data_IF_008403508968
#
_entry.id   IF_008403508968
#
_cell.length_a   1.000
_cell.length_b   1.000
_cell.length_c   1.000
_cell.angle_alpha   90.00
_cell.angle_beta   90.00
_cell.angle_gamma   90.00
#
_symmetry.space_group_name_H-M   'P 1'
#
loop_
_entity.id
_entity.type
_entity.pdbx_description
1 polymer ?
#
# COMPACT_ATOMS: atom_id res chain seq x y z
N UNK A 1 -42.94 -47.69 -8.32
CA UNK A 1 -42.34 -48.40 -6.66
C UNK A 1 -41.71 -49.62 -7.49
N UNK A 2 -40.47 -50.43 -6.88
CA UNK A 2 -39.55 -51.71 -7.23
C UNK A 2 -39.87 -52.69 -5.47
N UNK A 3 -39.86 -53.78 -5.55
CA UNK A 3 -39.63 -54.30 -4.55
C UNK A 3 -39.37 -54.05 -3.67
N UNK A 4 -39.20 -54.64 -2.11
CA UNK A 4 -38.68 -53.83 -1.26
C UNK A 4 -37.51 -55.04 -1.10
N UNK A 5 -37.44 -56.04 -1.87
CA UNK A 5 -36.46 -56.96 -1.20
C UNK A 5 -35.22 -56.37 -2.60
N UNK A 6 -35.64 -55.30 -3.78
CA UNK A 6 -34.62 -54.73 -4.25
C UNK A 6 -34.16 -53.03 -3.84
N UNK A 7 -34.78 -53.29 -2.66
CA UNK A 7 -34.41 -51.73 -1.87
C UNK A 7 -32.93 -50.87 -1.49
N UNK A 8 -32.61 -50.00 -2.69
CA UNK A 8 -31.18 -49.23 -2.48
C UNK A 8 -31.04 -48.76 -1.10
N UNK A 9 -32.04 -48.40 -0.66
CA UNK A 9 -32.30 -47.18 0.95
C UNK A 9 -30.92 -47.13 2.08
N UNK A 10 -29.84 -48.17 1.86
CA UNK A 10 -29.19 -48.04 2.81
C UNK A 10 -27.81 -48.02 2.13
N UNK A 11 -27.47 -47.97 0.84
CA UNK A 11 -26.63 -47.67 -0.05
C UNK A 11 -27.10 -45.95 -0.07
N UNK A 12 -28.28 -45.55 -0.57
CA UNK A 12 -28.58 -44.08 -0.38
C UNK A 12 -28.04 -43.21 0.80
N UNK A 13 -27.68 -43.58 2.00
CA UNK A 13 -27.76 -43.14 3.46
C UNK A 13 -26.17 -42.58 3.02
N UNK A 14 -25.55 -43.67 2.58
CA UNK A 14 -23.69 -42.86 2.36
C UNK A 14 -23.54 -42.03 1.42
N UNK A 15 -24.27 -42.13 0.40
CA UNK A 15 -24.26 -40.95 -1.11
C UNK A 15 -25.21 -39.33 -0.42
N UNK A 16 -25.90 -39.38 0.65
CA UNK A 16 -26.08 -38.77 1.14
C UNK A 16 -25.62 -37.85 2.23
N UNK A 17 -24.79 -38.60 3.09
CA UNK A 17 -23.48 -37.99 3.71
C UNK A 17 -22.27 -37.56 3.14
N UNK A 18 -21.93 -37.76 1.88
CA UNK A 18 -20.85 -37.88 0.98
C UNK A 18 -21.34 -36.10 0.40
N UNK A 19 -22.54 -36.44 0.44
CA UNK A 19 -23.22 -34.81 -0.74
C UNK A 19 -23.67 -33.90 0.45
N UNK A 20 -23.74 -34.21 1.54
CA UNK A 20 -23.35 -32.91 2.69
C UNK A 20 -22.06 -32.79 3.05
N UNK A 21 -20.83 -33.71 2.47
CA UNK A 21 -19.40 -33.16 3.23
C UNK A 21 -19.45 -31.96 1.68
N UNK A 22 -19.67 -32.79 0.81
CA UNK A 22 -19.46 -31.79 -0.84
C UNK A 22 -19.85 -30.61 -0.57
N UNK A 23 -21.39 -30.46 0.44
CA UNK A 23 -21.75 -29.05 0.28
C UNK A 23 -20.27 -28.05 1.88
N UNK A 24 -20.54 -28.69 2.37
CA UNK A 24 -19.51 -28.32 3.48
C UNK A 24 -18.43 -28.16 2.88
N UNK A 25 -17.52 -28.40 1.87
CA UNK A 25 -16.61 -28.24 1.36
C UNK A 25 -16.52 -26.90 0.39
N UNK A 26 -17.84 -27.11 -0.27
CA UNK A 26 -18.40 -25.84 -1.55
C UNK A 26 -18.80 -24.64 -0.69
N UNK A 27 -19.10 -24.56 0.38
CA UNK A 27 -19.32 -23.27 1.52
C UNK A 27 -17.87 -22.78 1.81
N UNK A 28 -16.98 -24.19 2.23
CA UNK A 28 -15.06 -23.71 3.10
C UNK A 28 -15.05 -22.70 1.80
N UNK A 29 -15.23 -23.04 0.23
CA UNK A 29 -14.38 -22.35 -0.66
C UNK A 29 -15.25 -21.48 -1.33
N UNK A 30 -15.70 -20.37 -0.65
CA UNK A 30 -16.54 -19.08 -1.43
C UNK A 30 -15.42 -18.15 -0.84
N UNK A 31 -15.17 -18.02 0.28
CA UNK A 31 -13.47 -17.04 0.26
C UNK A 31 -12.89 -17.04 -1.05
N UNK A 32 -12.37 -18.32 -1.56
CA UNK A 32 -11.35 -18.32 -2.22
C UNK A 32 -11.54 -17.66 -3.56
N UNK A 33 -12.97 -17.85 -3.50
CA UNK A 33 -13.36 -16.83 -5.35
C UNK A 33 -13.30 -15.16 -4.90
N UNK A 34 -12.86 -14.86 -3.95
CA UNK A 34 -12.46 -13.14 -3.84
C UNK A 34 -11.04 -13.40 -3.94
N UNK A 35 -10.28 -14.18 -3.83
CA UNK A 35 -8.79 -14.57 -3.97
C UNK A 35 -8.57 -14.95 -4.98
N UNK A 36 -9.54 -15.58 -5.71
CA UNK A 36 -9.48 -15.61 -7.30
C UNK A 36 -9.43 -14.35 -8.60
N UNK A 37 -10.72 -13.67 -8.16
CA UNK A 37 -10.96 -12.55 -8.66
C UNK A 37 -9.69 -11.35 -8.35
N UNK A 38 -8.92 -11.58 -7.07
CA UNK A 38 -7.39 -10.54 -7.13
C UNK A 38 -6.28 -11.33 -7.76
N UNK A 39 -6.61 -12.42 -7.62
CA UNK A 39 -5.44 -12.84 -8.36
C UNK A 39 -5.27 -13.07 -10.27
N UNK A 40 -6.67 -13.29 -10.35
CA UNK A 40 -7.00 -13.32 -12.02
C UNK A 40 -6.69 -11.48 -12.59
N UNK A 41 -7.04 -10.47 -11.71
CA UNK A 41 -6.88 -9.35 -12.26
C UNK A 41 -5.43 -8.65 -12.31
N UNK A 42 -4.81 -9.55 -10.81
CA UNK A 42 -3.38 -9.72 -10.83
C UNK A 42 -2.42 -9.56 -12.05
N UNK A 43 -2.56 -11.06 -12.37
CA UNK A 43 -2.16 -11.72 -13.44
C UNK A 43 -2.57 -11.16 -14.80
N UNK A 44 -3.94 -10.49 -14.88
CA UNK A 44 -3.72 -9.56 -16.09
C UNK A 44 -3.48 -8.45 -16.34
N UNK A 45 -3.31 -7.73 -15.41
CA UNK A 45 -2.25 -6.79 -15.27
C UNK A 45 -1.14 -7.11 -15.67
N UNK A 46 -0.21 -8.09 -15.26
CA UNK A 46 1.13 -8.19 -15.69
C UNK A 46 1.63 -8.15 -17.31
N UNK A 47 0.31 -9.59 -17.99
CA UNK A 47 0.35 -9.65 -19.08
C UNK A 47 -0.27 -8.50 -20.19
N UNK A 48 -0.73 -7.20 -19.46
CA UNK A 48 -0.87 -6.21 -20.45
C UNK A 48 0.31 -5.20 -20.15
N UNK A 49 1.10 -5.39 -19.32
CA UNK A 49 2.64 -4.41 -19.25
C UNK A 49 3.73 -4.49 -20.22
N UNK A 50 3.04 -5.39 -21.18
CA UNK A 50 4.27 -6.34 -22.01
C UNK A 50 4.90 -4.94 -23.10
N UNK A 51 3.67 -4.14 -23.26
CA UNK A 51 4.07 -2.68 -24.61
C UNK A 51 5.40 -1.91 -23.25
N UNK A 52 5.33 -2.06 -22.38
CA UNK A 52 6.64 -1.59 -21.58
C UNK A 52 7.72 -2.22 -22.01
N UNK A 53 7.97 -2.90 -21.77
CA UNK A 53 9.46 -3.84 -21.93
C UNK A 53 9.06 -3.71 -23.58
N UNK A 54 8.61 -3.90 -24.23
CA UNK A 54 8.63 -3.48 -25.80
C UNK A 54 9.06 -2.35 -26.20
N UNK A 55 9.07 -1.36 -25.49
CA UNK A 55 9.29 -0.14 -25.70
C UNK A 55 10.57 0.27 -25.26
N UNK A 56 11.06 -0.59 -24.15
CA UNK A 56 12.51 -1.04 -23.19
C UNK A 56 13.31 -1.86 -24.25
N UNK A 57 13.25 -2.01 -25.25
CA UNK A 57 14.05 -2.75 -25.85
C UNK A 57 14.33 -1.96 -27.43
N UNK A 58 13.21 -0.97 -27.36
CA UNK A 58 13.35 -0.21 -28.53
C UNK A 58 14.26 0.84 -28.47
N UNK A 59 14.32 1.13 -27.14
CA UNK A 59 14.87 2.61 -26.61
C UNK A 59 16.65 2.77 -27.15
N UNK A 60 16.56 3.75 -27.54
CA UNK A 60 17.84 3.91 -28.33
C UNK A 60 18.03 5.81 -28.16
N UNK A 61 17.48 6.62 -27.69
CA UNK A 61 17.71 7.67 -27.69
C UNK A 61 17.12 8.13 -26.32
N UNK A 62 17.60 9.51 -25.57
CA UNK A 62 17.22 10.32 -24.60
C UNK A 62 15.77 10.29 -24.27
N UNK A 63 15.10 10.59 -25.49
CA UNK A 63 13.95 11.15 -25.86
C UNK A 63 12.90 10.11 -25.89
N UNK A 64 13.37 8.61 -26.48
CA UNK A 64 12.81 7.70 -25.91
C UNK A 64 12.95 6.87 -24.28
N UNK A 65 14.11 7.50 -23.73
CA UNK A 65 13.99 6.88 -22.83
C UNK A 65 12.60 7.78 -21.88
N UNK A 66 12.99 8.83 -22.27
CA UNK A 66 11.69 9.55 -21.28
C UNK A 66 10.43 9.46 -21.55
N UNK A 67 9.98 9.14 -22.79
CA UNK A 67 8.85 8.74 -23.56
C UNK A 67 8.93 7.13 -22.78
N UNK A 68 9.34 6.57 -22.52
CA UNK A 68 8.96 5.38 -21.55
C UNK A 68 8.94 5.34 -19.91
N UNK A 69 9.67 6.22 -19.31
CA UNK A 69 9.68 6.82 -18.06
C UNK A 69 8.18 7.54 -17.83
N UNK A 70 7.78 8.17 -19.02
CA UNK A 70 6.09 8.81 -18.49
C UNK A 70 5.10 7.47 -19.09
N UNK A 71 5.51 6.86 -19.66
CA UNK A 71 4.48 5.59 -19.98
C UNK A 71 4.32 4.57 -18.64
N UNK A 72 5.10 4.33 -18.00
CA UNK A 72 5.22 3.81 -16.73
C UNK A 72 5.04 4.68 -15.50
N UNK A 73 4.82 6.19 -15.90
CA UNK A 73 4.50 6.48 -14.80
C UNK A 73 2.61 6.60 -14.87
N UNK A 74 2.32 6.81 -16.55
CA UNK A 74 0.49 6.79 -17.09
C UNK A 74 0.44 5.20 -16.48
N UNK A 75 0.68 4.29 -16.66
CA UNK A 75 0.40 2.94 -16.81
C UNK A 75 0.32 2.66 -14.91
N UNK A 76 0.67 2.99 -13.99
CA UNK A 76 0.89 3.16 -12.37
C UNK A 76 -0.49 4.10 -12.78
N UNK A 77 -0.27 5.33 -12.52
CA UNK A 77 -1.71 5.95 -12.24
C UNK A 77 -2.95 6.01 -12.91
N UNK A 78 -3.13 5.16 -14.08
CA UNK A 78 -3.99 4.48 -14.84
C UNK A 78 -4.63 3.21 -13.62
N UNK A 79 -4.37 2.49 -12.48
CA UNK A 79 -4.16 1.75 -12.01
C UNK A 79 -5.46 1.26 -11.31
N UNK A 80 -5.89 0.11 -11.50
CA UNK A 80 -7.00 0.03 -10.06
C UNK A 80 -6.75 -0.51 -8.98
N UNK A 81 -7.63 -0.50 -7.77
CA UNK A 81 -7.29 -0.77 -6.27
C UNK A 81 -6.84 -2.44 -6.60
N UNK A 82 -7.04 -3.54 -7.49
CA UNK A 82 -7.30 -4.59 -7.72
C UNK A 82 -5.73 -4.80 -8.26
N UNK A 83 -5.28 -3.85 -9.59
CA UNK A 83 -4.21 -4.62 -10.09
C UNK A 83 -3.10 -3.40 -9.51
N UNK A 84 -3.29 -2.12 -9.14
CA UNK A 84 -2.22 -1.34 -8.45
C UNK A 84 -0.98 -1.91 -8.23
N UNK A 85 -0.91 -3.17 -7.22
CA UNK A 85 0.56 -3.30 -6.90
C UNK A 85 1.59 -4.29 -8.14
N UNK A 86 0.56 -4.69 -8.85
CA UNK A 86 1.28 -5.67 -9.93
C UNK A 86 1.58 -4.37 -10.90
N UNK A 87 0.78 -3.71 -11.19
CA UNK A 87 1.63 -2.23 -11.47
C UNK A 87 2.60 -1.60 -11.53
N UNK A 88 3.09 -1.64 -10.47
CA UNK A 88 4.04 -1.04 -9.77
C UNK A 88 5.28 -1.90 -9.96
N UNK A 89 4.89 -3.62 -9.33
CA UNK A 89 5.76 -4.46 -9.56
C UNK A 89 6.11 -4.89 -11.09
N UNK A 90 5.41 -4.28 -11.76
CA UNK A 90 5.50 -4.47 -13.09
C UNK A 90 6.87 -3.39 -13.50
N UNK A 91 6.96 -2.46 -13.52
CA UNK A 91 7.81 -1.06 -13.27
C UNK A 91 9.28 -1.16 -12.70
N UNK A 92 8.70 -2.00 -11.39
CA UNK A 92 10.36 -2.23 -10.71
C UNK A 92 10.73 -3.58 -11.52
N UNK A 93 10.48 -4.08 -12.54
CA UNK A 93 10.77 -5.50 -12.93
C UNK A 93 11.45 -4.70 -14.42
N UNK A 94 10.63 -3.77 -14.87
CA UNK A 94 11.48 -3.08 -16.16
C UNK A 94 12.37 -2.22 -15.78
N UNK A 95 12.72 -1.74 -14.69
CA UNK A 95 13.55 -1.03 -14.24
C UNK A 95 14.84 -2.10 -14.37
N UNK A 96 15.04 -3.42 -13.25
CA UNK A 96 15.98 -4.03 -13.57
C UNK A 96 16.19 -4.90 -14.95
N UNK A 97 15.43 -5.17 -15.91
CA UNK A 97 15.87 -5.14 -17.31
C UNK A 97 16.59 -3.77 -17.62
N UNK A 98 16.05 -2.78 -17.52
CA UNK A 98 16.87 -1.72 -17.92
C UNK A 98 18.59 -1.82 -17.39
N UNK A 99 19.09 -2.04 -16.30
CA UNK A 99 20.08 -2.31 -15.57
C UNK A 99 20.63 -3.09 -16.46
N UNK A 100 19.85 -4.74 -16.69
CA UNK A 100 20.81 -5.35 -17.18
C UNK A 100 21.09 -5.49 -18.44
N UNK A 101 20.44 -4.69 -19.01
CA UNK A 101 20.55 -4.00 -20.96
C UNK A 101 21.78 -3.30 -20.90
N UNK A 102 22.14 -3.04 -19.83
CA UNK A 102 23.18 -1.95 -19.28
C UNK A 102 22.94 -0.52 -19.48
N UNK A 103 21.39 -0.03 -19.46
CA UNK A 103 20.78 1.16 -19.16
C UNK A 103 20.61 1.33 -18.05
N UNK A 104 21.61 1.44 -16.79
CA UNK A 104 21.31 2.16 -15.82
C UNK A 104 20.81 2.81 -15.44
N UNK A 105 21.39 4.36 -16.07
CA UNK A 105 20.32 5.61 -15.69
C UNK A 105 18.69 5.35 -15.80
N UNK A 106 18.38 4.37 -17.12
CA UNK A 106 16.95 4.46 -17.19
C UNK A 106 16.87 3.33 -16.32
N UNK A 107 16.96 2.60 -16.23
CA UNK A 107 16.96 1.81 -14.70
C UNK A 107 16.54 2.38 -13.43
N UNK A 108 17.77 3.22 -13.20
CA UNK A 108 17.39 4.11 -11.96
C UNK A 108 16.48 4.79 -11.76
N UNK A 109 16.13 5.49 -13.15
CA UNK A 109 14.42 6.54 -13.49
C UNK A 109 13.04 5.86 -13.14
N UNK A 110 13.34 5.07 -13.77
CA UNK A 110 11.99 3.43 -13.31
C UNK A 110 11.93 2.90 -12.36
N UNK A 111 13.28 2.98 -11.41
CA UNK A 111 13.30 2.69 -10.22
C UNK A 111 12.71 3.60 -9.08
N UNK A 112 12.69 4.98 -9.65
CA UNK A 112 12.59 6.18 -8.77
C UNK A 112 11.05 6.08 -8.80
N UNK A 113 10.52 6.40 -10.25
CA UNK A 113 8.92 5.99 -10.46
C UNK A 113 8.59 5.38 -9.57
N UNK A 114 8.46 3.90 -9.72
CA UNK A 114 8.13 2.99 -8.96
C UNK A 114 8.08 2.92 -7.55
N UNK A 115 9.46 3.65 -6.79
CA UNK A 115 9.57 3.83 -5.55
C UNK A 115 8.39 5.15 -5.04
N UNK A 116 8.31 6.08 -6.03
CA UNK A 116 7.52 7.33 -5.28
C UNK A 116 5.76 6.59 -5.40
N UNK A 117 5.47 5.75 -6.67
CA UNK A 117 4.08 5.40 -6.20
C UNK A 117 4.24 4.01 -5.30
N UNK A 118 5.17 3.72 -4.56
CA UNK A 118 4.98 2.45 -4.24
C UNK A 118 4.73 2.94 -2.32
N UNK A 119 5.01 3.98 -1.96
CA UNK A 119 4.46 4.93 -0.86
C UNK A 119 3.07 4.72 -0.57
N UNK A 120 1.97 4.69 -1.25
CA UNK A 120 0.78 4.57 -1.75
C UNK A 120 0.02 3.29 -1.59
N UNK A 121 0.92 2.35 -1.50
CA UNK A 121 0.67 0.88 -1.76
C UNK A 121 -0.44 0.26 -0.01
N UNK A 122 -0.04 0.76 1.21
CA UNK A 122 -0.58 0.40 2.13
C UNK A 122 -1.90 1.33 2.37
N UNK A 123 -2.04 2.32 1.84
CA UNK A 123 -3.52 2.97 1.60
C UNK A 123 -4.41 2.46 0.58
N UNK A 124 -3.72 2.06 -0.80
CA UNK A 124 -4.60 1.44 -1.73
C UNK A 124 -4.65 -0.53 -1.48
N UNK A 125 -4.21 -1.11 -0.23
CA UNK A 125 -3.85 -2.33 0.19
C UNK A 125 -4.98 -2.33 1.47
N UNK A 126 -5.21 -1.23 2.39
CA UNK A 126 -5.85 -0.97 3.25
C UNK A 126 -7.55 -0.57 2.33
N UNK A 127 -8.15 0.19 1.16
CA UNK A 127 -8.87 0.26 1.11
C UNK A 127 -9.34 -1.02 -0.07
N UNK A 128 -8.56 -1.76 -0.41
CA UNK A 128 -8.91 -3.12 -1.27
C UNK A 128 -9.06 -4.17 -0.12
N UNK A 129 -8.54 -4.40 1.27
CA UNK A 129 -8.93 -4.85 2.90
C UNK A 129 -10.59 -4.79 2.95
N UNK A 130 -11.05 -3.55 3.04
CA UNK A 130 -12.09 -2.50 3.32
C UNK A 130 -13.00 -2.57 1.86
N UNK A 131 -12.92 -3.02 0.92
CA UNK A 131 -13.70 -3.48 -0.16
C UNK A 131 -14.20 -4.79 -0.18
N UNK A 132 -13.00 -5.46 0.15
CA UNK A 132 -13.30 -6.98 0.55
C UNK A 132 -13.77 -7.37 1.52
N UNK A 133 -13.69 -7.10 3.30
CA UNK A 133 -14.69 -6.87 4.47
C UNK A 133 -16.02 -6.28 4.18
N UNK A 134 -16.64 -5.00 2.95
CA UNK A 134 -17.29 -4.91 2.81
C UNK A 134 -18.35 -6.00 2.10
N UNK A 135 -17.53 -6.35 0.38
CA UNK A 135 -18.23 -7.23 -0.16
C UNK A 135 -18.80 -8.63 0.65
N UNK A 136 -18.04 -8.85 1.58
CA UNK A 136 -17.71 -10.21 1.89
C UNK A 136 -18.66 -10.37 3.55
N UNK A 137 -18.65 -9.62 4.52
CA UNK A 137 -19.14 -9.56 5.53
C UNK A 137 -20.87 -10.03 5.77
N UNK A 138 -21.51 -8.82 4.86
CA UNK A 138 -23.03 -9.21 4.46
C UNK A 138 -23.39 -10.48 3.96
N UNK A 139 -22.84 -10.62 2.70
CA UNK A 139 -23.13 -12.16 2.37
C UNK A 139 -23.10 -13.58 3.54
N UNK A 140 -21.46 -13.39 3.99
CA UNK A 140 -21.17 -14.29 4.18
C UNK A 140 -21.66 -14.36 5.91
N UNK A 141 -22.07 -14.39 6.58
CA UNK A 141 -23.16 -13.99 7.26
C UNK A 141 -24.81 -14.40 7.20
N UNK A 142 -25.40 -13.98 6.13
CA UNK A 142 -26.78 -14.35 5.38
C UNK A 142 -26.77 -15.80 5.17
N UNK A 143 -25.48 -16.45 4.81
CA UNK A 143 -25.24 -17.96 3.88
C UNK A 143 -25.35 -18.44 5.07
N UNK A 144 -24.53 -17.98 5.77
CA UNK A 144 -24.40 -19.02 6.99
C UNK A 144 -25.53 -19.44 7.72
N UNK A 145 -26.10 -18.01 7.93
CA UNK A 145 -27.67 -18.46 8.65
C UNK A 145 -28.35 -19.18 7.78
N UNK A 146 -28.31 -19.35 6.11
CA UNK A 146 -28.86 -20.12 5.52
C UNK A 146 -28.58 -21.40 5.69
N UNK A 147 -27.15 -21.97 5.49
CA UNK A 147 -26.40 -23.09 6.08
C UNK A 147 -26.71 -23.81 7.35
N UNK A 148 -27.24 -22.82 8.11
CA UNK A 148 -27.68 -23.13 9.84
C UNK A 148 -29.04 -23.68 9.66
N UNK A 149 -30.13 -22.95 8.59
CA UNK A 149 -31.43 -23.18 8.53
C UNK A 149 -31.65 -24.64 7.59
N UNK A 150 -30.43 -24.92 6.93
CA UNK A 150 -30.92 -26.21 6.13
C UNK A 150 -29.91 -27.30 6.63
N UNK A 151 -28.85 -27.39 7.76
CA UNK A 151 -28.78 -28.38 8.20
C UNK A 151 -29.34 -28.62 9.42
N UNK A 152 -30.30 -27.50 10.03
CA UNK A 152 -31.16 -27.62 11.42
C UNK A 152 -32.48 -28.49 11.04
N UNK A 153 -33.07 -28.49 9.63
CA UNK A 153 -34.04 -29.09 9.09
C UNK A 153 -33.56 -30.59 8.66
N UNK A 154 -33.75 -31.86 9.49
CA UNK A 154 -33.22 -32.87 9.44
C UNK A 154 -33.40 -33.99 8.07
N UNK A 155 -34.50 -33.11 7.20
CA UNK A 155 -34.43 -34.32 6.09
C UNK A 155 -33.65 -33.80 5.11
N UNK A 156 -32.93 -34.35 4.37
CA UNK A 156 -32.05 -34.43 3.44
C UNK A 156 -32.48 -34.59 1.97
N UNK A 157 -33.35 -33.59 1.69
CA UNK A 157 -34.86 -33.63 0.41
C UNK A 157 -33.59 -33.41 -0.44
N UNK A 158 -32.77 -34.10 -1.93
CA UNK A 158 -32.25 -33.62 -2.35
C UNK A 158 -32.38 -32.70 -2.99
N UNK A 159 -33.85 -32.78 -3.53
CA UNK A 159 -34.52 -31.21 -4.39
C UNK A 159 -34.07 -30.25 -3.82
N UNK A 160 -34.22 -30.25 -2.24
CA UNK A 160 -34.18 -28.81 -1.76
C UNK A 160 -32.62 -28.36 -1.84
N UNK A 161 -31.74 -29.40 -1.81
CA UNK A 161 -29.84 -29.39 -1.73
C UNK A 161 -30.17 -28.55 -2.85
N UNK A 162 -30.63 -29.26 -4.17
CA UNK A 162 -30.51 -28.73 -5.31
C UNK A 162 -30.68 -27.02 -5.28
N UNK A 163 -32.05 -26.95 -5.50
CA UNK A 163 -32.60 -25.50 -5.32
C UNK A 163 -32.08 -24.60 -4.36
N UNK A 164 -31.18 -25.07 -2.78
CA UNK A 164 -30.77 -24.11 -1.95
C UNK A 164 -29.10 -23.75 -3.07
N UNK A 165 -28.95 -24.72 -3.27
CA UNK A 165 -27.25 -24.84 -4.17
C UNK A 165 -27.47 -23.38 -5.16
N UNK A 166 -28.37 -24.00 -6.35
CA UNK A 166 -28.85 -23.11 -7.26
C UNK A 166 -28.86 -21.56 -6.83
N UNK A 167 -29.52 -21.34 -5.74
CA UNK A 167 -29.72 -19.98 -4.72
C UNK A 167 -28.83 -19.12 -4.15
N UNK A 168 -27.74 -19.83 -3.88
CA UNK A 168 -26.37 -19.91 -3.19
C UNK A 168 -25.64 -19.36 -4.16
N UNK A 169 -25.11 -20.12 -5.51
CA UNK A 169 -24.41 -19.46 -6.77
C UNK A 169 -25.24 -18.64 -7.49
N UNK A 170 -26.50 -18.20 -7.63
CA UNK A 170 -26.57 -16.91 -7.76
C UNK A 170 -26.49 -15.98 -7.13
N UNK A 171 -26.31 -15.76 -5.47
CA UNK A 171 -25.89 -15.20 -4.43
C UNK A 171 -24.73 -14.80 -5.23
N UNK A 172 -23.53 -15.67 -5.02
CA UNK A 172 -22.33 -15.52 -5.01
C UNK A 172 -21.48 -15.03 -6.23
N UNK A 173 -22.32 -15.27 -7.37
CA UNK A 173 -22.20 -14.68 -8.37
C UNK A 173 -22.46 -12.63 -8.12
N UNK A 174 -23.56 -12.34 -7.49
CA UNK A 174 -23.67 -10.70 -7.05
C UNK A 174 -22.60 -10.64 -6.20
N UNK A 175 -22.02 -11.02 -5.07
CA UNK A 175 -21.04 -10.97 -4.35
C UNK A 175 -19.47 -11.01 -5.28
N UNK A 176 -19.37 -11.87 -6.21
CA UNK A 176 -18.31 -11.46 -6.58
C UNK A 176 -18.37 -10.42 -7.72
N UNK A 177 -19.19 -10.24 -8.45
CA UNK A 177 -19.72 -8.95 -9.26
C UNK A 177 -19.26 -7.34 -8.74
N UNK A 178 -20.09 -7.63 -7.40
CA UNK A 178 -20.00 -6.17 -6.61
C UNK A 178 -18.31 -5.82 -6.29
N UNK A 179 -17.93 -7.05 -5.57
CA UNK A 179 -16.38 -7.10 -5.85
C UNK A 179 -15.34 -6.52 -6.36
N UNK A 180 -15.76 -7.18 -7.68
CA UNK A 180 -14.96 -6.47 -9.01
C UNK A 180 -15.65 -5.25 -9.28
N UNK A 181 -16.73 -4.82 -9.05
CA UNK A 181 -16.82 -3.50 -9.49
C UNK A 181 -16.29 -2.73 -8.49
N UNK A 182 -16.38 -2.78 -6.87
CA UNK A 182 -16.00 -2.23 -6.06
C UNK A 182 -14.29 -2.01 -6.02
N UNK A 183 -13.57 -3.10 -6.68
CA UNK A 183 -11.97 -3.09 -6.63
C UNK A 183 -11.47 -2.30 -7.98
N UNK A 184 -12.64 -2.58 -9.00
CA UNK A 184 -11.96 -2.19 -10.56
C UNK A 184 -12.54 -0.27 -10.12
N UNK A 185 -12.12 0.16 -9.30
CA UNK A 185 -11.74 1.69 -9.04
C UNK A 185 -10.72 2.09 -9.20
N UNK A 186 -10.57 3.55 -9.83
CA UNK A 186 -9.21 3.94 -10.18
C UNK A 186 -8.74 4.38 -8.83
N UNK A 187 -7.25 4.20 -8.59
CA UNK A 187 -6.65 4.69 -7.53
C UNK A 187 -6.23 6.00 -7.65
N UNK A 188 -6.81 7.11 -8.67
CA UNK A 188 -6.31 8.03 -8.84
C UNK A 188 -6.58 8.99 -7.47
N UNK A 189 -8.14 8.27 -7.05
CA UNK A 189 -7.95 9.39 -5.68
C UNK A 189 -7.56 8.98 -4.39
N UNK A 190 -6.19 8.38 -4.33
CA UNK A 190 -5.99 7.97 -3.74
C UNK A 190 -4.63 8.75 -3.23
N UNK A 191 -4.13 9.55 -4.53
CA UNK A 191 -2.51 10.80 -4.85
C UNK A 191 -3.30 11.61 -4.20
N UNK A 192 -4.57 12.01 -3.95
CA UNK A 192 -4.79 13.51 -3.37
C UNK A 192 -5.11 13.15 -1.64
N UNK A 193 -4.64 11.90 -0.88
CA UNK A 193 -4.40 11.82 0.11
C UNK A 193 -2.68 12.20 0.51
N UNK A 194 -2.51 12.71 1.57
CA UNK A 194 -1.46 12.15 2.49
C UNK A 194 -0.87 11.25 3.00
N UNK A 195 0.42 10.52 2.51
CA UNK A 195 0.84 9.16 2.99
C UNK A 195 1.86 9.82 3.78
N UNK A 196 1.32 8.62 5.16
CA UNK A 196 2.29 8.89 6.40
C UNK A 196 4.13 8.88 5.89
N UNK A 197 4.77 9.92 5.94
CA UNK A 197 6.20 9.65 5.88
C UNK A 197 6.60 8.83 6.95
N UNK A 198 7.47 7.37 7.03
CA UNK A 198 7.91 7.37 7.79
C UNK A 198 9.56 7.83 7.94
N UNK A 199 10.02 8.63 9.25
CA UNK A 199 11.07 8.96 9.31
C UNK A 199 12.01 8.07 9.61
N UNK A 200 13.19 8.06 8.27
CA UNK A 200 13.97 6.90 8.60
C UNK A 200 15.07 6.84 9.28
N UNK A 201 14.80 6.02 10.73
CA UNK A 201 15.30 5.62 12.02
C UNK A 201 16.62 5.21 11.52
N UNK A 202 17.69 5.86 11.10
CA UNK A 202 19.45 5.82 10.54
C UNK A 202 19.93 4.94 11.96
N UNK A 203 19.67 4.32 11.79
CA UNK A 203 20.68 2.92 13.24
C UNK A 203 21.76 3.58 13.68
N UNK A 204 22.09 4.04 15.31
CA UNK A 204 23.23 4.22 15.11
C UNK A 204 24.25 3.46 15.20
N UNK A 205 25.39 3.85 14.63
CA UNK A 205 26.74 3.34 14.36
C UNK A 205 26.90 1.68 15.46
N UNK A 206 27.01 1.05 15.38
CA UNK A 206 27.73 0.27 15.99
C UNK A 206 28.54 0.39 17.07
N UNK A 207 28.60 0.42 18.54
CA UNK A 207 29.42 0.94 19.44
C UNK A 207 30.86 -0.03 19.51
N UNK A 208 32.24 0.19 18.88
CA UNK A 208 33.55 0.09 18.96
C UNK A 208 33.53 -0.96 20.06
N UNK A 209 34.16 -1.96 20.48
CA UNK A 209 34.57 -2.68 21.37
C UNK A 209 35.33 -2.07 22.49
N UNK A 210 35.19 -2.51 24.08
CA UNK A 210 35.81 -1.76 25.15
C UNK A 210 36.85 -3.03 25.14
N UNK A 211 38.03 -2.50 24.29
CA UNK A 211 39.22 -3.53 25.01
C UNK A 211 40.07 -2.97 24.62
N UNK A 212 40.99 -3.43 25.82
CA UNK A 212 42.09 -2.61 26.33
C UNK A 212 43.47 -2.61 25.52
N UNK A 213 44.00 -2.15 24.24
CA UNK A 213 44.95 -2.43 23.22
C UNK A 213 46.01 -1.29 23.97
N UNK A 214 47.85 -1.93 23.22
CA UNK A 214 48.31 -1.20 23.53
C UNK A 214 49.24 -0.43 22.24
N UNK A 215 49.89 0.23 21.65
CA UNK A 215 51.18 0.67 20.86
C UNK A 215 50.13 1.34 20.00
N UNK A 216 50.32 0.57 18.45
CA UNK A 216 49.58 1.11 17.46
C UNK A 216 48.27 0.79 17.64
N UNK A 217 47.72 -0.39 17.96
CA UNK A 217 46.64 -0.73 18.13
C UNK A 217 45.20 0.19 19.13
N UNK A 218 45.74 0.96 20.07
CA UNK A 218 45.48 2.07 20.42
C UNK A 218 45.19 3.22 19.95
N UNK A 219 46.74 3.73 19.02
CA UNK A 219 46.18 4.55 17.77
C UNK A 219 45.19 5.24 17.18
N UNK A 220 45.36 3.08 16.45
CA UNK A 220 44.00 3.14 15.45
C UNK A 220 42.72 3.16 16.25
N UNK A 221 42.27 2.46 17.78
CA UNK A 221 40.86 2.93 17.87
C UNK A 221 40.94 4.65 18.24
N UNK A 222 41.84 5.07 19.02
CA UNK A 222 41.67 6.46 18.67
C UNK A 222 41.18 7.46 17.60
N UNK A 223 42.01 7.02 16.71
CA UNK A 223 41.52 7.50 15.37
C UNK A 223 40.05 6.99 14.73
N UNK A 224 40.03 5.81 14.93
CA UNK A 224 38.63 5.30 14.60
C UNK A 224 37.57 6.09 15.49
N UNK A 225 37.68 6.44 16.63
CA UNK A 225 36.85 7.13 17.80
C UNK A 225 36.85 8.42 17.27
N UNK A 226 37.84 8.88 16.82
CA UNK A 226 37.71 9.84 16.26
C UNK A 226 36.41 10.18 15.12
N UNK A 227 37.36 9.46 13.75
CA UNK A 227 36.08 9.29 12.56
C UNK A 227 34.78 9.48 13.11
N UNK A 228 34.50 8.24 14.18
CA UNK A 228 32.84 8.30 14.31
C UNK A 228 32.45 9.42 14.78
N UNK A 229 33.21 10.10 15.89
CA UNK A 229 32.67 11.22 16.34
C UNK A 229 32.46 12.32 15.06
N UNK A 230 33.12 12.79 14.69
CA UNK A 230 33.30 13.49 13.05
C UNK A 230 32.07 13.32 12.28
N UNK A 231 32.19 12.02 11.72
CA UNK A 231 31.34 11.05 11.04
C UNK A 231 29.19 11.31 11.68
N UNK A 232 29.41 11.27 12.94
CA UNK A 232 27.62 11.34 13.83
C UNK A 232 27.65 13.09 14.05
N UNK A 233 28.73 13.89 14.46
CA UNK A 233 28.33 15.12 14.03
C UNK A 233 28.26 15.87 12.30
N UNK A 234 28.46 15.13 11.63
CA UNK A 234 28.48 15.58 9.97
C UNK A 234 26.79 14.93 9.44
N UNK A 235 26.62 13.53 9.85
CA UNK A 235 25.60 13.26 9.80
C UNK A 235 24.57 13.33 10.85
N UNK A 236 24.20 14.61 11.38
CA UNK A 236 23.45 14.91 12.66
C UNK A 236 22.21 15.21 11.85
N UNK A 237 21.21 14.65 12.03
CA UNK A 237 19.82 14.77 11.73
C UNK A 237 18.67 14.95 12.47
N UNK A 238 19.16 15.43 13.60
CA UNK A 238 18.30 15.57 14.85
C UNK A 238 17.05 16.80 15.08
N UNK A 239 17.84 17.76 14.64
CA UNK A 239 17.25 19.45 13.98
C UNK A 239 15.68 19.16 12.79
N UNK A 240 16.14 17.95 11.96
CA UNK A 240 15.21 17.53 10.85
C UNK A 240 14.38 16.88 11.67
N UNK A 241 14.68 15.61 12.64
CA UNK A 241 13.95 14.84 13.61
C UNK A 241 12.71 15.68 14.08
N UNK A 242 13.20 16.63 14.64
CA UNK A 242 12.53 17.45 16.00
C UNK A 242 11.47 18.12 14.82
N UNK A 243 12.06 18.95 14.12
CA UNK A 243 11.17 19.99 13.11
C UNK A 243 9.93 18.89 12.50
N UNK A 244 10.12 16.92 12.06
CA UNK A 244 9.50 16.67 11.61
C UNK A 244 7.89 15.86 12.81
N UNK A 245 8.86 15.90 13.96
CA UNK A 245 7.49 15.57 14.87
C UNK A 245 6.94 16.73 15.20
N UNK A 246 7.19 18.01 15.53
CA UNK A 246 6.80 19.59 15.82
C UNK A 246 5.89 19.70 14.64
N UNK A 247 6.27 19.35 13.03
CA UNK A 247 5.11 19.70 12.34
C UNK A 247 4.02 18.44 12.30
N UNK A 248 4.11 17.29 12.52
CA UNK A 248 3.07 15.63 12.93
C UNK A 248 2.02 16.83 13.99
N UNK A 249 2.86 17.14 15.13
CA UNK A 249 1.58 17.61 16.22
C UNK A 249 1.04 18.86 16.12
N UNK A 250 1.51 19.56 14.88
CA UNK A 250 1.04 21.09 14.84
C UNK A 250 0.24 20.49 13.61
N UNK A 251 0.24 19.28 12.57
CA UNK A 251 -1.00 19.06 12.25
C UNK A 251 -2.04 18.16 12.81
N UNK A 252 -2.00 17.63 13.77
CA UNK A 252 -2.66 16.82 14.97
C UNK A 252 -3.78 18.12 15.39
N UNK A 253 -2.69 18.92 15.67
CA UNK A 253 -3.61 20.52 16.64
C UNK A 253 -4.70 21.06 15.74
N UNK A 254 -4.05 21.27 14.23
CA UNK A 254 -5.27 21.95 13.43
C UNK A 254 -6.28 20.98 12.50
N UNK A 255 -6.57 19.59 12.73
CA UNK A 255 -7.24 18.62 12.66
C UNK A 255 -8.02 18.33 13.82
N UNK A 256 -7.77 18.40 14.52
CA UNK A 256 -8.91 18.61 16.27
C UNK A 256 -9.63 19.40 15.92
N UNK A 257 -11.05 18.88 15.92
CA UNK A 257 -12.49 19.73 16.06
C UNK A 257 -12.07 19.85 17.84
N UNK A 258 -12.74 20.88 18.07
CA UNK A 258 -12.73 21.30 19.15
C UNK A 258 -13.97 21.49 19.83
N UNK A 259 -14.88 20.58 20.30
CA UNK A 259 -16.28 20.94 20.80
C UNK A 259 -16.47 21.96 21.92
N UNK A 260 -17.14 23.53 21.64
CA UNK A 260 -17.03 24.36 22.64
C UNK A 260 -18.14 24.31 23.43
N UNK A 261 -17.67 24.65 24.74
CA UNK A 261 -18.39 24.42 25.47
C UNK A 261 -19.36 25.65 26.15
N UNK A 262 -20.35 25.83 27.21
CA UNK A 262 -20.30 26.94 27.97
C UNK A 262 -21.30 28.25 27.36
N UNK A 263 -21.84 28.97 27.67
CA UNK A 263 -22.41 30.22 26.98
C UNK A 263 -21.49 31.08 25.68
N UNK A 264 -22.17 31.52 25.06
CA UNK A 264 -21.48 32.00 23.40
C UNK A 264 -20.59 32.87 24.10
N UNK A 265 -20.19 34.16 24.91
CA UNK A 265 -18.96 34.46 25.54
C UNK A 265 -17.87 33.52 25.92
N UNK A 266 -18.46 32.34 26.56
CA UNK A 266 -17.05 31.38 26.53
C UNK A 266 -16.59 30.57 25.38
N UNK A 267 -17.77 30.43 24.44
CA UNK A 267 -17.17 30.04 23.01
C UNK A 267 -16.63 30.47 22.65
N UNK A 268 -16.86 31.90 22.17
CA UNK A 268 -15.88 33.09 21.43
C UNK A 268 -14.66 32.91 22.10
N UNK A 269 -14.05 32.87 23.38
CA UNK A 269 -13.26 33.02 24.48
C UNK A 269 -12.15 31.65 23.86
N UNK A 270 -12.59 30.48 23.86
CA UNK A 270 -12.44 29.25 23.26
C UNK A 270 -11.33 29.41 22.23
N UNK A 271 -12.37 29.50 21.64
CA UNK A 271 -12.35 29.65 20.36
C UNK A 271 -10.79 30.53 19.88
N UNK A 272 -11.15 31.98 20.18
CA UNK A 272 -9.55 32.57 20.18
C UNK A 272 -8.52 32.33 20.71
N UNK A 273 -8.47 31.34 21.53
CA UNK A 273 -7.11 30.20 22.21
C UNK A 273 -7.20 29.68 21.62
N UNK A 274 -7.92 29.05 20.97
CA UNK A 274 -7.86 27.58 19.94
C UNK A 274 -7.07 28.44 18.54
N UNK A 275 -7.97 29.52 17.94
CA UNK A 275 -6.98 30.01 17.04
C UNK A 275 -5.94 30.52 17.10
N UNK A 276 -5.48 30.93 18.40
CA UNK A 276 -4.08 31.60 18.72
C UNK A 276 -2.69 30.82 18.79
N UNK A 277 -3.19 29.50 19.60
CA UNK A 277 -2.61 28.27 19.96
C UNK A 277 -2.02 27.57 18.83
N UNK A 278 -3.30 27.50 17.72
CA UNK A 278 -2.44 27.08 16.56
C UNK A 278 -2.32 27.84 15.33
N UNK A 279 -1.67 28.83 15.50
CA UNK A 279 -1.32 30.22 14.66
C UNK A 279 -0.30 30.26 15.09
N UNK A 280 0.62 30.09 16.48
CA UNK A 280 1.51 29.85 17.08
C UNK A 280 2.27 28.54 16.75
N UNK A 281 1.92 27.89 16.90
CA UNK A 281 2.20 26.07 16.37
C UNK A 281 2.70 26.58 14.55
N UNK A 282 1.94 26.66 14.19
CA UNK A 282 2.23 27.04 12.52
C UNK A 282 3.72 27.99 12.30
N UNK A 283 3.38 29.14 13.09
CA UNK A 283 4.40 30.18 13.03
C UNK A 283 6.58 29.46 13.09
N UNK A 284 5.59 28.96 14.74
CA UNK A 284 7.08 27.47 15.52
C UNK A 284 7.62 27.01 13.95
N UNK A 285 6.97 26.67 13.55
CA UNK A 285 7.10 25.12 12.37
C UNK A 285 7.94 26.23 10.94
N UNK A 286 7.57 27.20 10.97
CA UNK A 286 7.81 28.29 9.81
C UNK A 286 9.51 28.34 10.39
N UNK A 287 9.36 28.90 11.42
CA UNK A 287 10.58 29.97 11.90
C UNK A 287 11.95 28.60 12.12
N UNK A 288 11.54 27.33 12.38
CA UNK A 288 12.79 26.43 12.52
C UNK A 288 12.71 25.49 11.27
N UNK A 289 11.97 24.97 10.26
CA UNK A 289 11.94 25.24 9.08
C UNK A 289 12.88 26.28 8.18
N UNK A 290 13.03 27.42 8.58
CA UNK A 290 13.91 28.56 8.34
C UNK A 290 15.34 28.46 8.92
N UNK A 291 15.64 27.78 10.30
CA UNK A 291 16.39 27.96 10.98
C UNK A 291 17.71 26.95 9.89
N UNK A 292 16.87 25.68 9.50
CA UNK A 292 17.49 24.51 8.55
C UNK A 292 17.84 24.71 7.04
N UNK A 293 17.11 25.83 7.26
CA UNK A 293 17.61 26.38 5.60
C UNK A 293 16.17 26.14 4.44
N UNK A 294 15.25 25.99 4.85
CA UNK A 294 14.08 25.77 4.11
C UNK A 294 13.48 26.85 3.74
N UNK A 295 13.09 27.78 3.22
CA UNK A 295 13.27 29.16 3.03
C UNK A 295 12.10 29.23 2.03
N UNK A 296 10.58 29.62 2.50
CA UNK A 296 9.82 29.97 1.48
C UNK A 296 9.87 30.64 0.25
N UNK A 297 10.50 31.95 0.02
CA UNK A 297 10.92 32.64 -0.94
C UNK A 297 11.87 32.42 -1.68
N UNK A 298 12.35 30.46 -1.50
CA UNK A 298 13.43 29.98 -1.82
C UNK A 298 12.30 29.09 -3.16
N UNK A 299 11.20 28.59 -2.28
CA UNK A 299 10.17 28.15 -3.08
C UNK A 299 9.50 28.56 -4.20
N UNK A 300 9.45 30.20 -3.98
CA UNK A 300 8.54 31.32 -5.14
C UNK A 300 9.55 30.57 -6.24
N UNK A 301 10.88 30.89 -6.29
CA UNK A 301 11.46 30.92 -7.65
C UNK A 301 11.57 29.56 -8.58
N UNK A 302 11.20 28.41 -7.93
CA UNK A 302 11.22 27.07 -8.35
C UNK A 302 10.31 26.93 -9.60
N UNK A 303 10.50 26.38 -10.58
CA UNK A 303 10.29 25.67 -11.83
C UNK A 303 8.81 24.11 -10.95
N UNK A 304 8.18 24.69 -11.20
CA UNK A 304 6.47 23.65 -10.96
C UNK A 304 6.90 22.21 -11.60
N UNK A 305 6.61 22.60 -12.74
CA UNK A 305 6.82 21.31 -13.97
C UNK A 305 8.19 21.16 -13.74
N UNK A 306 9.45 21.70 -13.91
CA UNK A 306 10.75 20.73 -13.43
C UNK A 306 10.30 20.32 -12.42
N UNK A 307 10.11 20.76 -11.08
CA UNK A 307 10.29 19.99 -9.73
C UNK A 307 9.68 18.90 -9.62
N UNK A 308 8.48 18.49 -10.33
CA UNK A 308 7.20 17.55 -10.40
C UNK A 308 8.13 16.34 -11.14
N UNK A 309 9.16 16.96 -12.59
CA UNK A 309 9.69 15.57 -13.23
C UNK A 309 10.38 15.58 -12.44
N UNK A 310 11.85 15.95 -11.72
CA UNK A 310 12.66 15.51 -11.35
C UNK A 310 12.52 14.99 -9.68
N UNK A 311 11.09 15.46 -8.86
CA UNK A 311 10.60 14.77 -7.88
C UNK A 311 10.42 13.00 -8.91
N UNK A 312 10.32 12.47 -9.64
CA UNK A 312 9.86 11.26 -10.10
C UNK A 312 11.38 10.85 -10.73
N UNK A 313 11.91 11.26 -11.48
CA UNK A 313 13.06 11.04 -12.14
C UNK A 313 14.32 11.00 -11.93
N UNK A 314 14.75 12.29 -11.21
CA UNK A 314 15.83 13.12 -10.95
C UNK A 314 16.45 11.93 -9.28
N UNK A 315 17.51 10.88 -10.00
CA UNK A 315 18.21 10.53 -8.76
C UNK A 315 20.16 10.88 -8.77
N UNK A 316 20.03 11.47 -8.15
CA UNK A 316 21.56 12.17 -8.24
C UNK A 316 22.45 10.95 -8.08
N UNK A 317 23.07 10.72 -9.00
CA UNK A 317 24.50 10.20 -9.99
C UNK A 317 24.95 9.83 -9.44
N UNK A 318 25.72 9.17 -8.03
CA UNK A 318 26.85 9.29 -7.66
C UNK A 318 26.62 9.41 -5.93
N UNK A 319 24.80 8.65 -5.25
CA UNK A 319 24.70 8.69 -4.01
C UNK A 319 24.17 6.78 -3.65
N UNK A 320 23.84 6.61 -4.40
CA UNK A 320 23.06 5.12 -4.90
C UNK A 320 24.68 4.25 -4.28
N UNK A 321 24.49 4.27 -3.16
CA UNK A 321 25.02 3.20 -1.89
C UNK A 321 24.24 1.97 -2.45
N UNK A 322 24.66 0.91 -3.22
CA UNK A 322 24.34 -0.33 -3.69
C UNK A 322 24.22 -0.87 -2.02
N UNK A 323 22.53 -0.73 -1.74
CA UNK A 323 22.54 -2.11 -0.55
C UNK A 323 22.31 -3.11 -1.24
N UNK A 324 23.35 -4.05 -1.10
CA UNK A 324 22.88 -5.43 -1.12
C UNK A 324 22.12 -6.36 -0.38
#
# INVERSE_FOLDING_TARGET
MADRANSLRNELGDVRELLVDWKKMEVRSWSELLNRVETDGQMGALLVSFPLFDALFKEETADSATSLSAMAAEWITNGTLLDYCMRIRSVRILAKWAALLGKSSLGSHLGSIAAHFEQYLPLVEQKLKEARKICFREPAENSLKDYVKIVKYNDLNLWNIKVSSQKAHTHLYKIVRRFKEAVGVQVSSCFDMLVDMKTLEVSPPSPLPETTFDGRIRRAMELSKDILTYAHDLSNTQTASELTDQTKSCDEMIRVQINYQGEDEEKEKQQGYARNARQRAVAMVIKDAQAIGLNARKAMTLNQEELTRSCLTDIIEGHAVEVS
#
